data_IF_811982743181
#
_entry.id   IF_811982743181
#
_cell.length_a   1.000
_cell.length_b   1.000
_cell.length_c   1.000
_cell.angle_alpha   90.00
_cell.angle_beta   90.00
_cell.angle_gamma   90.00
#
_symmetry.space_group_name_H-M   'P 1'
#
loop_
_entity.id
_entity.type
_entity.pdbx_description
1 polymer ?
#
# COMPACT_ATOMS: atom_id res chain seq x y z
N UNK A 1 -13.59 9.43 60.65
CA UNK A 1 -12.62 7.96 60.15
C UNK A 1 -13.08 7.42 59.64
N UNK A 2 -12.78 7.61 57.92
CA UNK A 2 -13.67 6.59 57.18
C UNK A 2 -12.03 5.51 57.03
N UNK A 3 -12.43 4.07 57.11
CA UNK A 3 -11.40 2.76 56.76
C UNK A 3 -10.88 3.18 55.43
N UNK A 4 -9.78 2.79 54.79
CA UNK A 4 -9.45 3.24 53.85
C UNK A 4 -9.01 1.17 53.18
N UNK A 5 -9.62 1.08 51.76
CA UNK A 5 -9.58 0.46 50.63
C UNK A 5 -9.70 0.16 49.54
N UNK A 6 -8.70 0.11 48.43
CA UNK A 6 -7.09 -0.59 48.29
C UNK A 6 -6.40 -0.37 47.36
N UNK A 7 -6.37 0.67 46.95
CA UNK A 7 -6.22 1.55 45.12
C UNK A 7 -4.61 0.53 44.83
N UNK A 8 -4.11 -0.57 44.62
CA UNK A 8 -2.96 -1.35 44.12
C UNK A 8 -2.51 -2.48 43.36
N UNK A 9 -3.68 -3.47 43.66
CA UNK A 9 -4.07 -4.42 43.17
C UNK A 9 -4.43 -4.16 41.49
N UNK A 10 -5.62 -3.58 41.45
CA UNK A 10 -6.26 -3.36 40.77
C UNK A 10 -5.74 -2.74 39.45
N UNK A 11 -5.12 -1.79 39.57
CA UNK A 11 -4.71 -0.95 38.39
C UNK A 11 -3.71 -1.87 37.73
N UNK A 12 -3.08 -2.40 37.86
CA UNK A 12 -1.77 -3.76 37.39
C UNK A 12 -2.97 -4.42 36.57
N UNK A 13 -3.68 -5.01 36.66
CA UNK A 13 -4.63 -5.81 36.21
C UNK A 13 -5.56 -4.83 34.78
N UNK A 14 -5.81 -3.70 35.39
CA UNK A 14 -6.83 -3.55 34.05
C UNK A 14 -5.37 -2.91 33.05
N UNK A 15 -4.37 -2.53 33.27
CA UNK A 15 -3.71 -2.35 32.40
C UNK A 15 -2.86 -3.40 31.51
N UNK A 16 -2.91 -4.39 31.90
CA UNK A 16 -2.57 -5.54 31.55
C UNK A 16 -3.60 -6.39 30.39
N UNK A 17 -4.70 -6.11 31.02
CA UNK A 17 -5.86 -6.57 30.24
C UNK A 17 -6.48 -5.88 29.00
N UNK A 18 -5.70 -4.55 29.37
CA UNK A 18 -6.55 -3.29 28.32
C UNK A 18 -4.92 -3.53 27.07
N UNK A 19 -4.14 -3.81 27.31
CA UNK A 19 -2.73 -4.02 26.57
C UNK A 19 -3.44 -5.25 25.72
N UNK A 20 -3.30 -6.14 26.25
CA UNK A 20 -3.84 -7.50 26.09
C UNK A 20 -4.89 -7.31 24.76
N UNK A 21 -6.28 -6.98 25.40
CA UNK A 21 -7.01 -6.42 24.04
C UNK A 21 -7.00 -5.71 22.88
N UNK A 22 -5.77 -4.59 23.73
CA UNK A 22 -5.55 -3.93 22.38
C UNK A 22 -4.47 -4.89 21.19
N UNK A 23 -3.83 -5.61 22.01
CA UNK A 23 -2.67 -6.46 20.68
C UNK A 23 -3.39 -7.16 20.19
N UNK A 24 -4.69 -7.91 20.80
CA UNK A 24 -5.40 -8.97 20.58
C UNK A 24 -6.16 -8.60 19.28
N UNK A 25 -6.91 -6.90 19.37
CA UNK A 25 -7.32 -6.35 18.51
C UNK A 25 -6.90 -6.09 17.43
N UNK A 26 -5.47 -5.34 17.20
CA UNK A 26 -4.75 -4.95 16.18
C UNK A 26 -4.21 -6.50 15.73
N UNK A 27 -3.85 -7.68 15.97
CA UNK A 27 -3.47 -8.36 15.63
C UNK A 27 -4.58 -8.99 14.77
N UNK A 28 -6.16 -9.18 15.58
CA UNK A 28 -6.93 -10.04 14.84
C UNK A 28 -7.43 -9.32 13.42
N UNK A 29 -6.93 -7.63 13.50
CA UNK A 29 -7.31 -7.15 12.05
C UNK A 29 -6.64 -7.54 10.76
N UNK A 30 -5.32 -7.39 11.47
CA UNK A 30 -4.13 -7.75 10.56
C UNK A 30 -4.06 -9.02 10.09
N UNK A 31 -4.74 -10.23 10.72
CA UNK A 31 -4.75 -11.38 10.88
C UNK A 31 -5.77 -11.71 9.89
N UNK A 32 -7.08 -11.29 9.70
CA UNK A 32 -8.57 -11.11 9.57
C UNK A 32 -8.41 -11.29 8.49
N UNK A 33 -7.55 -10.20 7.24
CA UNK A 33 -7.56 -9.58 6.31
C UNK A 33 -7.07 -11.26 5.60
N UNK A 34 -6.00 -12.11 5.84
CA UNK A 34 -5.10 -12.80 5.22
C UNK A 34 -5.66 -14.05 5.39
N UNK A 35 -7.03 -14.33 6.46
CA UNK A 35 -7.92 -15.17 6.30
C UNK A 35 -8.87 -15.72 5.24
N UNK A 36 -9.01 -13.74 4.53
CA UNK A 36 -10.25 -14.07 3.85
C UNK A 36 -9.65 -14.07 2.35
N UNK A 37 -8.26 -14.10 2.20
CA UNK A 37 -7.48 -14.29 0.92
C UNK A 37 -7.70 -15.27 0.43
N UNK A 38 -8.30 -15.93 -1.15
CA UNK A 38 -8.30 -17.23 -1.15
C UNK A 38 -7.77 -17.42 -2.06
N UNK A 39 -6.23 -17.13 -1.81
CA UNK A 39 -4.95 -17.61 -2.10
C UNK A 39 -4.49 -18.65 -1.07
N UNK A 40 -3.68 -19.59 -1.88
CA UNK A 40 -2.57 -20.04 -0.74
C UNK A 40 -1.55 -19.72 -0.40
N UNK A 41 -0.99 -20.39 1.16
CA UNK A 41 0.12 -19.54 1.59
C UNK A 41 1.19 -19.72 0.46
N UNK A 42 1.73 -20.42 -0.32
CA UNK A 42 2.00 -20.94 -1.17
C UNK A 42 2.22 -19.93 -2.37
N UNK A 43 1.39 -19.71 -2.70
CA UNK A 43 1.52 -18.47 -3.97
C UNK A 43 1.06 -16.72 -3.09
N UNK A 44 1.33 -16.73 -1.97
CA UNK A 44 1.18 -15.65 -1.12
C UNK A 44 2.09 -15.45 -1.02
N UNK A 45 3.28 -16.10 -0.38
CA UNK A 45 4.37 -16.23 -0.26
C UNK A 45 5.59 -16.37 -1.43
N UNK A 46 4.89 -15.88 -2.41
CA UNK A 46 5.83 -15.29 -3.99
C UNK A 46 6.15 -13.62 -3.76
N UNK A 47 6.08 -13.18 -2.88
CA UNK A 47 6.35 -12.05 -2.50
C UNK A 47 7.82 -11.31 -3.55
N UNK A 48 7.09 -10.23 -3.70
CA UNK A 48 7.87 -9.15 -4.85
C UNK A 48 9.11 -9.11 -4.33
N UNK A 49 10.39 -9.12 -4.62
CA UNK A 49 11.58 -8.41 -3.74
C UNK A 49 12.23 -7.59 -4.36
N UNK A 50 11.64 -6.30 -3.08
CA UNK A 50 12.07 -5.01 -3.34
C UNK A 50 12.84 -4.80 -2.27
N UNK A 51 13.80 -3.70 -2.66
CA UNK A 51 15.28 -3.38 -1.87
C UNK A 51 14.73 -2.04 -1.33
N UNK A 52 15.17 -2.09 0.17
CA UNK A 52 14.66 -1.30 1.24
C UNK A 52 16.00 0.48 0.75
N UNK A 53 15.17 1.55 0.59
CA UNK A 53 16.20 2.70 0.25
C UNK A 53 15.54 4.19 1.63
N UNK A 54 14.42 3.83 2.06
CA UNK A 54 14.35 4.99 3.63
C UNK A 54 13.19 4.55 4.24
N UNK A 55 13.20 4.08 5.46
CA UNK A 55 12.12 4.84 6.48
C UNK A 55 12.36 6.00 6.82
N UNK A 56 11.57 7.15 6.66
CA UNK A 56 11.41 8.22 7.31
C UNK A 56 11.36 8.25 8.80
N UNK A 57 12.70 9.23 8.97
CA UNK A 57 12.70 9.42 10.56
C UNK A 57 11.92 10.20 10.80
N UNK A 58 11.28 10.10 12.06
CA UNK A 58 10.19 10.69 13.45
C UNK A 58 10.32 12.33 13.37
N UNK A 59 11.53 12.66 13.28
CA UNK A 59 12.50 14.50 13.43
C UNK A 59 13.03 14.56 11.89
N UNK A 60 12.28 15.15 11.65
CA UNK A 60 12.96 15.59 10.50
C UNK A 60 13.22 17.21 10.13
N UNK A 61 14.56 17.54 9.55
CA UNK A 61 14.95 18.92 9.29
C UNK A 61 14.14 19.80 8.14
N UNK A 62 13.50 21.00 8.39
CA UNK A 62 12.78 21.63 7.44
C UNK A 62 13.14 21.75 6.05
N UNK A 63 15.18 21.45 6.05
CA UNK A 63 15.38 21.03 4.58
C UNK A 63 15.94 19.87 4.40
N UNK A 64 15.69 19.03 4.98
CA UNK A 64 16.11 17.95 4.66
C UNK A 64 16.23 16.90 3.45
N UNK A 65 16.80 16.40 2.64
CA UNK A 65 16.49 16.22 1.70
C UNK A 65 16.60 14.95 1.21
N UNK A 66 16.45 13.51 0.37
CA UNK A 66 16.94 12.38 0.30
C UNK A 66 17.18 12.10 -1.70
N UNK A 67 18.62 11.66 -1.84
CA UNK A 67 18.38 11.45 -3.24
C UNK A 67 18.40 9.76 -3.74
N UNK A 68 17.40 9.36 -4.28
CA UNK A 68 18.05 7.93 -4.71
C UNK A 68 18.11 7.61 -5.92
N UNK A 69 19.60 7.77 -6.09
CA UNK A 69 19.81 7.67 -7.87
C UNK A 69 19.65 6.67 -8.10
N UNK A 70 19.43 5.34 -7.27
CA UNK A 70 18.91 3.60 -7.93
C UNK A 70 17.43 4.23 -8.81
N UNK A 71 16.64 5.04 -8.61
CA UNK A 71 15.37 5.08 -8.60
C UNK A 71 14.97 6.02 -9.78
N UNK A 72 14.58 5.61 -11.37
CA UNK A 72 13.52 6.21 -12.02
C UNK A 72 15.55 6.06 -12.99
N UNK A 73 14.78 7.03 -14.16
CA UNK A 73 16.26 7.37 -15.53
C UNK A 73 17.49 8.36 -14.78
N UNK A 74 16.94 9.13 -14.03
CA UNK A 74 18.30 10.01 -13.76
C UNK A 74 17.98 10.36 -12.19
N UNK A 75 17.98 9.15 -11.58
CA UNK A 75 17.68 9.29 -9.59
C UNK A 75 16.06 9.90 -9.32
N UNK A 76 15.85 10.11 -8.26
CA UNK A 76 14.87 10.83 -7.94
C UNK A 76 15.15 11.40 -6.48
N UNK A 77 14.84 12.34 -6.56
CA UNK A 77 14.84 13.17 -4.97
C UNK A 77 13.68 13.31 -3.91
N UNK A 78 13.69 13.27 -2.49
CA UNK A 78 12.76 13.70 -2.16
C UNK A 78 12.73 14.59 -1.19
N UNK A 79 11.80 15.94 -1.11
CA UNK A 79 12.14 17.09 -0.76
C UNK A 79 11.20 17.59 -0.26
N UNK A 80 11.00 17.98 1.07
CA UNK A 80 9.58 19.08 1.15
C UNK A 80 8.95 19.79 0.42
N UNK A 81 7.95 19.85 0.48
CA UNK A 81 6.82 20.67 -0.06
C UNK A 81 6.84 22.43 0.22
N UNK A 82 7.39 23.34 -0.80
CA UNK A 82 7.17 24.55 -0.31
C UNK A 82 6.15 25.24 0.43
N UNK A 83 6.20 26.47 1.39
CA UNK A 83 4.77 26.58 1.99
C UNK A 83 3.79 25.60 2.53
N UNK A 84 3.93 24.38 2.53
CA UNK A 84 2.99 23.47 3.41
C UNK A 84 3.97 22.52 3.67
N UNK A 85 3.64 22.72 5.43
CA UNK A 85 4.72 22.18 6.82
C UNK A 85 4.02 20.52 6.76
N UNK A 86 5.12 19.93 6.84
CA UNK A 86 5.33 18.30 6.88
C UNK A 86 4.52 17.31 5.46
N UNK A 87 4.29 18.56 4.42
CA UNK A 87 4.18 17.61 3.01
C UNK A 87 5.52 17.80 2.39
N UNK A 88 5.56 16.45 1.67
CA UNK A 88 6.37 15.67 0.87
C UNK A 88 5.86 15.89 -1.15
N UNK A 89 7.14 16.12 -1.63
CA UNK A 89 7.17 15.88 -3.16
C UNK A 89 8.52 14.90 -3.20
N UNK A 90 8.18 14.34 -4.54
CA UNK A 90 9.30 13.59 -5.30
C UNK A 90 9.57 14.38 -6.74
N UNK A 91 11.06 14.63 -6.87
CA UNK A 91 11.03 15.14 -8.15
C UNK A 91 12.25 14.25 -8.86
N UNK A 92 12.61 15.14 -10.02
CA UNK A 92 13.63 13.91 -10.88
C UNK A 92 13.95 14.62 -12.62
N UNK A 93 14.49 14.30 -13.37
CA UNK A 93 14.67 14.09 -14.56
C UNK A 93 14.05 12.93 -15.55
N UNK A 94 13.66 13.78 -17.00
CA UNK A 94 13.24 12.61 -17.89
C UNK A 94 14.86 12.50 -18.10
N UNK A 95 14.94 11.33 -19.48
CA UNK A 95 15.77 11.52 -20.53
C UNK A 95 16.41 12.45 -20.99
N UNK A 96 15.16 13.49 -21.10
CA UNK A 96 15.91 14.16 -22.26
C UNK A 96 16.58 15.75 -21.68
N UNK A 97 16.44 15.05 -20.17
CA UNK A 97 17.09 16.70 -18.75
C UNK A 97 15.58 17.27 -18.69
N UNK A 98 14.58 16.96 -18.83
CA UNK A 98 13.15 17.95 -18.60
C UNK A 98 12.57 17.54 -17.03
N UNK A 99 13.03 18.90 -16.19
CA UNK A 99 12.74 18.69 -14.77
C UNK A 99 10.99 17.99 -14.39
N UNK A 100 11.08 17.06 -13.74
CA UNK A 100 9.13 16.99 -12.99
C UNK A 100 9.51 16.72 -11.68
N UNK A 101 8.23 16.92 -10.91
CA UNK A 101 7.56 17.19 -9.68
C UNK A 101 6.40 16.58 -9.95
N UNK A 102 6.31 15.83 -8.49
CA UNK A 102 5.19 15.00 -8.01
C UNK A 102 5.02 15.35 -6.62
N UNK A 103 3.76 15.91 -5.91
CA UNK A 103 3.15 16.33 -4.84
C UNK A 103 3.15 14.68 -4.16
N UNK A 104 3.04 14.34 -3.35
CA UNK A 104 2.55 13.07 -2.64
C UNK A 104 2.27 13.67 -0.80
N UNK A 105 2.63 14.64 -0.31
CA UNK A 105 1.71 15.00 0.37
C UNK A 105 2.02 14.47 1.65
N UNK A 106 1.33 14.12 3.14
CA UNK A 106 2.26 14.14 4.52
C UNK A 106 2.03 12.29 4.30
N UNK A 107 3.81 12.13 4.64
CA UNK A 107 4.02 10.86 4.96
C UNK A 107 4.58 10.46 6.19
N UNK A 108 4.37 11.17 7.09
CA UNK A 108 4.12 10.24 8.62
C UNK A 108 2.53 11.13 8.88
N UNK A 109 2.01 9.83 9.86
CA UNK A 109 0.95 9.91 10.66
C UNK A 109 0.58 9.17 11.64
N UNK A 110 -0.21 8.95 12.43
CA UNK A 110 -0.15 8.10 13.66
C UNK A 110 0.33 6.95 13.68
N UNK A 111 0.01 6.14 12.54
CA UNK A 111 0.19 4.72 12.13
C UNK A 111 1.95 4.66 12.15
N UNK A 112 2.39 5.53 11.95
CA UNK A 112 4.05 5.78 12.19
C UNK A 112 4.79 6.44 10.63
N UNK A 113 5.24 5.92 10.27
CA UNK A 113 6.46 6.65 8.91
C UNK A 113 6.49 6.04 7.49
N UNK A 114 6.54 6.59 7.12
CA UNK A 114 6.51 6.17 5.09
C UNK A 114 7.98 5.32 5.05
N UNK A 115 7.26 4.30 4.66
CA UNK A 115 8.78 2.84 4.08
C UNK A 115 9.07 3.44 2.88
N UNK A 116 10.20 3.93 2.48
CA UNK A 116 10.49 3.72 1.01
C UNK A 116 11.35 2.54 0.41
N UNK A 117 11.01 1.81 -1.05
CA UNK A 117 11.62 1.17 -1.53
C UNK A 117 11.59 1.10 -3.00
N UNK A 118 12.88 0.12 -3.87
CA UNK A 118 12.55 -0.32 -5.57
C UNK A 118 12.56 -1.01 -5.78
N UNK A 119 12.00 -1.44 -6.61
CA UNK A 119 12.55 -2.48 -7.36
C UNK A 119 11.63 -2.27 -9.27
N UNK A 120 12.37 -3.05 -9.81
CA UNK A 120 12.18 -2.92 -11.21
C UNK A 120 10.46 -3.51 -11.82
N UNK A 121 9.48 -2.92 -11.43
CA UNK A 121 8.07 -3.91 -11.04
C UNK A 121 7.22 -4.20 -12.18
N UNK A 122 7.71 -3.77 -13.71
CA UNK A 122 7.11 -4.30 -14.71
C UNK A 122 8.47 -4.64 -16.04
N UNK A 123 9.44 -4.75 -15.23
CA UNK A 123 10.66 -5.41 -15.86
C UNK A 123 11.12 -4.70 -17.25
N UNK A 124 11.01 -3.61 -17.15
CA UNK A 124 11.42 -2.54 -18.41
C UNK A 124 12.96 -2.12 -18.33
N UNK A 125 14.02 -2.16 -17.06
CA UNK A 125 15.22 -1.80 -16.63
C UNK A 125 15.42 -0.42 -15.91
N UNK A 126 13.77 0.12 -15.86
CA UNK A 126 14.68 1.55 -15.03
C UNK A 126 13.51 0.95 -13.46
N UNK A 127 14.14 1.38 -12.43
CA UNK A 127 14.16 1.29 -11.16
C UNK A 127 12.97 2.21 -10.77
N UNK A 128 11.90 1.65 -10.28
CA UNK A 128 10.10 2.09 -9.75
C UNK A 128 10.36 2.61 -8.11
N UNK A 129 9.63 3.30 -7.88
CA UNK A 129 9.38 3.74 -6.41
C UNK A 129 8.10 3.51 -5.99
N UNK A 130 8.25 2.39 -5.00
CA UNK A 130 7.28 2.03 -3.93
C UNK A 130 7.24 2.81 -2.50
N UNK A 131 6.27 3.30 -1.78
CA UNK A 131 6.49 4.36 -0.63
C UNK A 131 4.72 3.62 0.21
N UNK A 132 5.32 2.83 0.93
CA UNK A 132 4.41 1.83 1.86
C UNK A 132 4.31 3.18 2.74
N UNK A 133 2.99 3.90 3.54
CA UNK A 133 2.43 4.36 4.72
C UNK A 133 0.94 3.52 4.79
N UNK A 134 1.19 3.51 6.87
CA UNK A 134 0.09 2.90 7.33
C UNK A 134 -0.57 3.74 7.40
N UNK A 135 -2.05 3.44 7.57
CA UNK A 135 -3.58 4.54 7.67
C UNK A 135 -3.69 4.32 9.39
N UNK A 136 -3.89 5.09 10.18
CA UNK A 136 -4.07 4.65 11.50
C UNK A 136 -5.39 4.46 11.83
N UNK A 137 -6.17 3.78 10.50
CA UNK A 137 -7.84 3.80 10.56
C UNK A 137 -7.87 2.78 11.17
N UNK A 138 -9.41 2.96 11.82
CA UNK A 138 -10.54 1.57 12.46
C UNK A 138 -11.59 1.03 11.72
N UNK A 139 -11.55 -0.59 12.13
CA UNK A 139 -12.41 -1.26 11.41
C UNK A 139 -12.28 -1.33 10.33
N UNK A 140 -13.26 -1.47 9.16
CA UNK A 140 -13.07 -1.73 7.73
C UNK A 140 -11.96 -0.76 7.06
N UNK A 141 -11.91 0.56 7.50
CA UNK A 141 -10.91 1.02 6.99
C UNK A 141 -9.86 0.94 6.22
N UNK A 142 -9.26 1.11 5.16
CA UNK A 142 -7.87 0.85 4.25
C UNK A 142 -6.91 1.06 5.45
N UNK A 143 -6.00 -0.50 5.83
CA UNK A 143 -4.65 -0.24 7.12
C UNK A 143 -3.48 0.56 6.08
N UNK A 144 -3.13 0.91 4.71
CA UNK A 144 -2.41 1.95 4.40
C UNK A 144 -3.11 2.17 3.14
N UNK A 145 -1.72 2.92 2.75
CA UNK A 145 -2.04 3.81 1.17
C UNK A 145 -0.22 3.25 0.87
N UNK A 146 -0.98 2.83 -0.80
CA UNK A 146 0.81 3.34 -1.58
C UNK A 146 0.90 4.08 -2.19
N UNK A 147 1.57 4.45 -2.41
CA UNK A 147 2.33 6.07 -3.41
C UNK A 147 3.26 5.19 -4.64
N UNK A 148 2.95 4.58 -5.37
CA UNK A 148 3.96 3.99 -6.51
C UNK A 148 4.61 4.51 -7.53
N UNK A 149 5.60 5.00 -7.79
CA UNK A 149 6.43 5.85 -9.43
C UNK A 149 6.40 4.58 -9.86
N UNK A 150 6.14 4.68 -10.92
CA UNK A 150 6.02 4.00 -12.28
C UNK A 150 6.79 4.55 -13.50
N UNK A 151 7.65 4.26 -14.15
CA UNK A 151 8.39 5.44 -15.25
C UNK A 151 8.19 4.86 -16.90
N UNK A 152 7.27 5.73 -17.18
CA UNK A 152 7.30 5.14 -19.04
C UNK A 152 8.91 5.42 -19.67
N UNK A 153 9.10 5.11 -20.78
CA UNK A 153 10.40 4.94 -21.56
C UNK A 153 11.24 6.18 -21.46
N UNK A 154 10.69 6.94 -21.49
CA UNK A 154 11.01 8.68 -21.42
C UNK A 154 11.65 8.86 -20.40
N UNK A 155 11.31 8.44 -18.95
CA UNK A 155 11.53 8.80 -17.74
C UNK A 155 10.64 9.61 -17.12
N UNK A 156 9.38 9.56 -17.93
CA UNK A 156 8.22 10.40 -17.19
C UNK A 156 7.51 9.65 -15.96
N UNK A 157 7.36 10.07 -15.13
CA UNK A 157 6.24 9.27 -14.11
C UNK A 157 4.98 9.04 -14.32
N UNK A 158 4.29 7.87 -13.87
CA UNK A 158 3.12 7.80 -13.42
C UNK A 158 2.97 7.06 -12.52
N UNK A 159 1.97 7.60 -11.83
CA UNK A 159 1.34 7.55 -10.08
C UNK A 159 0.71 7.03 -9.73
N UNK A 160 0.67 5.90 -9.33
CA UNK A 160 -0.52 4.94 -8.84
C UNK A 160 -1.14 4.86 -7.53
N UNK A 161 -1.97 5.37 -6.51
CA UNK A 161 -2.06 5.64 -5.35
C UNK A 161 -2.81 5.12 -4.21
N UNK A 162 -3.11 3.63 -4.33
CA UNK A 162 -4.25 3.33 -4.06
C UNK A 162 -4.32 2.84 -2.84
N UNK A 163 -6.05 3.01 -2.02
CA UNK A 163 -5.84 3.04 -0.85
C UNK A 163 -6.32 1.25 -0.78
N UNK A 164 -5.77 0.51 0.39
CA UNK A 164 -6.22 -0.97 0.60
C UNK A 164 -6.02 -1.36 1.88
N UNK A 165 -5.88 -2.91 2.03
CA UNK A 165 -5.57 -3.09 3.32
C UNK A 165 -4.15 -4.41 3.07
N UNK A 166 -3.53 -2.86 2.38
CA UNK A 166 -1.88 -3.69 2.67
C UNK A 166 -0.82 -3.68 3.96
N UNK A 167 -0.21 -4.58 3.80
CA UNK A 167 0.69 -4.77 5.19
C UNK A 167 2.32 -4.31 4.74
N UNK A 168 3.06 -4.08 5.42
CA UNK A 168 4.51 -4.37 5.27
C UNK A 168 4.69 -5.24 7.09
N UNK A 169 5.80 -5.53 6.33
CA UNK A 169 6.65 -6.72 7.80
C UNK A 169 8.09 -5.89 7.65
N UNK A 170 8.77 -6.63 8.31
CA UNK A 170 10.69 -6.14 8.49
C UNK A 170 10.95 -6.68 6.99
N UNK A 171 10.36 -7.35 6.53
CA UNK A 171 11.05 -8.34 4.99
C UNK A 171 10.68 -7.68 3.91
N UNK A 172 9.75 -6.47 4.44
CA UNK A 172 9.49 -5.40 3.30
C UNK A 172 7.38 -5.67 3.27
N UNK A 173 6.93 -5.35 2.15
CA UNK A 173 5.26 -5.21 1.83
C UNK A 173 4.83 -6.62 1.10
N UNK A 174 3.82 -7.08 1.92
CA UNK A 174 3.37 -8.25 1.25
C UNK A 174 2.66 -8.29 0.09
N UNK A 175 1.96 -7.37 -0.68
CA UNK A 175 0.68 -7.50 -0.86
C UNK A 175 1.20 -7.12 -2.52
N UNK A 176 2.52 -6.82 -2.58
CA UNK A 176 3.02 -7.09 -3.76
C UNK A 176 3.71 -8.37 -4.33
N UNK A 177 3.59 -8.91 -5.50
CA UNK A 177 3.81 -10.41 -5.64
C UNK A 177 4.13 -10.47 -7.16
N UNK A 178 5.23 -11.55 -7.12
CA UNK A 178 5.97 -11.96 -8.26
C UNK A 178 4.99 -13.60 -8.46
N UNK A 179 3.85 -13.75 -9.08
CA UNK A 179 2.86 -15.00 -8.81
C UNK A 179 3.46 -15.93 -10.46
N UNK A 180 4.21 -15.10 -11.02
CA UNK A 180 5.00 -16.11 -12.27
C UNK A 180 6.34 -16.30 -12.52
N UNK A 181 7.24 -16.33 -10.95
CA UNK A 181 8.40 -15.95 -10.98
C UNK A 181 9.00 -15.05 -12.46
N UNK A 182 9.02 -14.67 -12.61
CA UNK A 182 9.27 -13.89 -13.68
C UNK A 182 9.48 -12.58 -13.36
N UNK A 183 9.92 -12.02 -12.48
CA UNK A 183 9.99 -10.71 -12.21
C UNK A 183 8.89 -9.40 -12.03
N UNK A 184 7.91 -9.60 -13.00
CA UNK A 184 6.76 -8.83 -13.36
C UNK A 184 5.85 -9.05 -12.26
N UNK A 185 5.72 -7.74 -11.61
CA UNK A 185 5.32 -7.57 -10.40
C UNK A 185 3.58 -7.21 -10.24
N UNK A 186 2.65 -8.09 -9.69
CA UNK A 186 1.33 -7.92 -9.32
C UNK A 186 0.68 -7.15 -7.92
N UNK A 187 0.49 -6.55 -8.14
CA UNK A 187 -0.65 -5.78 -6.87
C UNK A 187 -2.05 -6.87 -6.29
N UNK A 188 -2.09 -7.11 -5.64
CA UNK A 188 -2.67 -8.06 -4.61
C UNK A 188 -3.50 -7.04 -4.34
N UNK A 189 -5.30 -6.70 -3.91
CA UNK A 189 -5.48 -5.72 -3.96
C UNK A 189 -6.97 -6.31 -2.81
N UNK A 190 -7.67 -5.85 -1.65
CA UNK A 190 -8.62 -6.66 -1.14
C UNK A 190 -9.99 -5.87 -0.96
N UNK A 191 -11.19 -5.53 -1.92
CA UNK A 191 -11.99 -4.35 -1.06
C UNK A 191 -13.43 -5.54 -0.90
N UNK A 192 -14.16 -4.77 0.09
CA UNK A 192 -15.18 -5.00 0.85
C UNK A 192 -16.79 -4.48 0.12
N UNK A 193 -17.56 -5.15 -0.30
CA UNK A 193 -18.75 -4.73 -1.04
C UNK A 193 -19.72 -5.91 -0.73
N UNK A 194 -21.47 -5.30 -0.24
CA UNK A 194 -22.47 -6.70 -0.46
C UNK A 194 -22.03 -7.70 0.73
N UNK A 195 -21.23 -7.68 1.44
CA UNK A 195 -20.94 -8.87 2.59
C UNK A 195 -19.94 -9.50 1.58
N UNK A 196 -19.14 -9.31 1.13
CA UNK A 196 -17.68 -10.63 0.02
C UNK A 196 -16.86 -9.34 0.15
N UNK A 197 -15.71 -10.00 0.75
CA UNK A 197 -14.38 -9.40 0.21
C UNK A 197 -14.08 -10.39 -1.53
N UNK A 198 -13.77 -9.37 -2.05
CA UNK A 198 -13.46 -8.95 -3.60
C UNK A 198 -11.94 -8.82 -3.92
N UNK A 199 -11.56 -9.99 -3.52
CA UNK A 199 -9.64 -9.85 -4.08
C UNK A 199 -9.64 -10.05 -5.69
N UNK A 200 -8.80 -8.37 -5.60
CA UNK A 200 -8.34 -7.85 -7.29
C UNK A 200 -6.84 -8.00 -7.41
N UNK A 201 -6.75 -8.29 -8.68
CA UNK A 201 -5.23 -8.64 -8.95
C UNK A 201 -4.80 -7.49 -10.09
N UNK A 202 -3.99 -6.70 -9.86
CA UNK A 202 -3.48 -5.20 -10.68
C UNK A 202 -2.53 -6.25 -11.32
N UNK A 203 -1.56 -6.26 -12.58
CA UNK A 203 -0.28 -5.93 -13.33
C UNK A 203 0.34 -4.47 -13.94
N UNK A 204 1.45 -4.90 -13.80
CA UNK A 204 2.12 -3.43 -14.31
C UNK A 204 2.67 -4.00 -15.30
N UNK A 205 2.56 -3.00 -16.55
CA UNK A 205 3.35 -3.19 -17.99
C UNK A 205 3.45 -1.64 -18.46
N UNK A 206 5.10 -1.20 -18.94
CA UNK A 206 5.23 -0.32 -19.55
C UNK A 206 4.78 1.08 -18.76
N UNK A 207 4.96 0.84 -17.60
CA UNK A 207 4.68 1.77 -16.48
C UNK A 207 3.28 2.12 -16.07
N UNK A 208 2.33 1.01 -16.31
CA UNK A 208 0.85 1.62 -16.11
C UNK A 208 0.39 0.24 -15.68
N UNK A 209 -0.74 0.56 -14.68
CA UNK A 209 -0.96 -0.69 -14.04
C UNK A 209 -2.50 -1.20 -14.75
N UNK A 210 -3.12 -2.33 -15.21
CA UNK A 210 -3.92 -3.07 -15.30
C UNK A 210 -4.71 -3.78 -14.43
N UNK A 211 -6.03 -3.71 -14.00
CA UNK A 211 -6.59 -4.90 -13.76
C UNK A 211 -6.87 -6.22 -14.27
N UNK A 212 -6.41 -7.35 -13.45
CA UNK A 212 -6.87 -8.28 -13.93
C UNK A 212 -8.00 -8.96 -14.00
N UNK A 213 -8.47 -9.53 -15.52
CA UNK A 213 -9.79 -10.21 -15.50
C UNK A 213 -9.54 -11.99 -16.19
N UNK A 214 -9.81 -12.56 -15.43
CA UNK A 214 -9.84 -13.89 -15.39
C UNK A 214 -8.48 -14.36 -14.74
N UNK A 215 -8.05 -15.79 -15.33
CA UNK A 215 -7.20 -16.55 -14.62
C UNK A 215 -5.78 -15.95 -14.99
N UNK A 216 -5.20 -16.03 -13.67
CA UNK A 216 -3.65 -15.73 -13.56
C UNK A 216 -3.22 -16.23 -12.16
N UNK A 217 -2.00 -17.49 -12.47
CA UNK A 217 -1.79 -18.35 -11.77
C UNK A 217 -2.70 -19.48 -11.23
N UNK A 218 -3.59 -19.49 -10.15
CA UNK A 218 -4.34 -20.52 -9.83
C UNK A 218 -5.38 -19.97 -9.74
N UNK A 219 -5.88 -18.70 -9.38
CA UNK A 219 -7.10 -18.02 -9.14
C UNK A 219 -7.74 -17.59 -10.60
N UNK A 220 -9.10 -17.05 -10.32
CA UNK A 220 -9.97 -16.36 -10.91
C UNK A 220 -10.16 -15.17 -11.05
N UNK A 221 -9.60 -13.66 -11.34
CA UNK A 221 -9.85 -12.88 -10.94
C UNK A 221 -11.10 -11.99 -11.63
N UNK A 222 -11.72 -11.06 -10.62
CA UNK A 222 -12.00 -11.01 -9.41
C UNK A 222 -12.15 -12.28 -8.29
N UNK A 223 -11.68 -12.38 -7.53
CA UNK A 223 -11.99 -13.63 -6.74
C UNK A 223 -12.67 -13.29 -5.76
N UNK A 224 -13.85 -13.63 -5.18
CA UNK A 224 -14.84 -13.70 -4.15
C UNK A 224 -14.58 -14.68 -2.73
N UNK A 225 -14.21 -13.98 -2.10
CA UNK A 225 -15.12 -14.84 -0.09
C UNK A 225 -15.73 -14.06 0.45
N UNK A 226 -16.58 -14.81 1.08
CA UNK A 226 -18.06 -14.87 1.97
C UNK A 226 -17.47 -13.68 3.37
N UNK A 227 -17.75 -12.56 3.56
CA UNK A 227 -17.41 -12.14 5.22
C UNK A 227 -18.49 -12.98 6.21
N UNK A 228 -18.00 -13.87 7.04
CA UNK A 228 -18.93 -14.40 8.29
C UNK A 228 -18.02 -14.09 9.28
N UNK A 229 -18.14 -14.09 10.47
CA UNK A 229 -18.00 -13.73 11.76
C UNK A 229 -16.60 -14.35 12.22
N UNK A 230 -16.10 -15.72 10.91
CA UNK A 230 -15.00 -16.07 11.14
C UNK A 230 -14.38 -16.19 9.91
N UNK A 231 -13.06 -16.33 9.72
CA UNK A 231 -12.27 -15.91 8.72
C UNK A 231 -12.36 -17.40 7.67
N UNK A 232 -11.93 -17.14 5.98
CA UNK A 232 -12.69 -18.43 5.61
C UNK A 232 -12.36 -18.21 3.79
N UNK A 233 -11.32 -18.58 3.72
CA UNK A 233 -10.65 -19.02 2.21
C UNK A 233 -11.66 -19.36 1.12
N UNK A 234 -12.80 -19.87 1.33
CA UNK A 234 -13.89 -20.83 0.60
C UNK A 234 -14.26 -19.80 -0.45
N UNK A 235 -13.50 -19.63 -1.63
CA UNK A 235 -14.23 -19.09 -3.24
C UNK A 235 -15.54 -19.34 -3.07
N UNK A 236 -16.35 -18.05 -3.69
CA UNK A 236 -17.70 -18.28 -3.71
C UNK A 236 -17.85 -17.76 -5.79
N UNK A 237 -18.02 -18.33 -6.10
CA UNK A 237 -18.74 -18.80 -7.36
C UNK A 237 -19.34 -17.71 -7.98
N UNK A 238 -20.89 -17.96 -6.85
CA UNK A 238 -22.29 -17.29 -7.24
C UNK A 238 -22.25 -16.69 -6.02
N UNK A 239 -22.64 -15.39 -6.07
CA UNK A 239 -23.06 -14.70 -4.82
C UNK A 239 -24.57 -14.95 -4.61
N UNK A 240 -25.05 -15.18 -3.35
CA UNK A 240 -26.01 -14.97 -3.04
C UNK A 240 -27.53 -14.16 -3.45
N UNK A 241 -28.50 -14.71 -4.07
CA UNK A 241 -28.99 -14.00 -4.85
C UNK A 241 -29.58 -12.46 -4.15
N UNK A 242 -29.76 -11.51 -4.91
CA UNK A 242 -29.88 -10.13 -4.50
C UNK A 242 -28.96 -9.35 -3.89
N UNK A 243 -27.64 -10.14 -3.84
CA UNK A 243 -26.24 -9.42 -3.98
C UNK A 243 -24.58 -9.14 -4.86
N UNK A 244 -24.73 -8.31 -5.64
CA UNK A 244 -23.86 -7.73 -6.73
C UNK A 244 -22.33 -7.13 -6.13
N UNK A 245 -21.89 -7.92 -5.39
CA UNK A 245 -20.61 -7.29 -5.23
C UNK A 245 -19.46 -7.05 -6.29
N UNK A 246 -18.82 -5.61 -5.97
CA UNK A 246 -18.59 -4.64 -7.11
C UNK A 246 -17.48 -3.67 -6.48
N UNK A 247 -16.25 -3.87 -7.12
CA UNK A 247 -15.63 -2.57 -7.19
C UNK A 247 -14.65 -1.99 -7.88
N UNK A 248 -14.99 -0.77 -7.69
CA UNK A 248 -13.80 0.56 -8.56
C UNK A 248 -12.81 -0.46 -9.08
N UNK A 249 -11.96 -0.29 -10.79
CA UNK A 249 -10.85 -0.57 -10.80
C UNK A 249 -9.85 0.93 -10.31
N UNK A 250 -9.03 0.49 -9.47
CA UNK A 250 -8.30 0.94 -9.18
C UNK A 250 -7.35 1.56 -10.18
N UNK A 251 -6.83 1.05 -11.19
CA UNK A 251 -6.15 1.63 -11.91
C UNK A 251 -5.93 2.34 -13.08
N UNK A 252 -8.05 2.93 -12.83
CA UNK A 252 -8.13 4.28 -13.82
C UNK A 252 -7.55 5.68 -12.76
N UNK A 253 -7.27 5.29 -11.58
CA UNK A 253 -6.60 6.03 -10.81
C UNK A 253 -5.55 6.57 -11.04
N UNK A 254 -4.64 5.91 -11.91
CA UNK A 254 -3.32 6.20 -12.68
C UNK A 254 -3.14 7.38 -12.86
N UNK A 255 -1.97 8.57 -12.71
CA UNK A 255 -2.21 9.44 -13.48
C UNK A 255 -0.83 9.23 -13.89
N UNK A 256 -0.31 10.15 -15.24
CA UNK A 256 1.13 10.06 -16.04
C UNK A 256 1.11 11.24 -16.52
N UNK A 257 2.02 11.97 -15.99
CA UNK A 257 3.32 13.15 -16.31
C UNK A 257 3.34 13.23 -18.24
N UNK A 258 2.69 13.21 -18.91
CA UNK A 258 2.80 13.26 -20.18
C UNK A 258 3.48 14.39 -20.74
N UNK A 259 2.86 15.71 -20.31
CA UNK A 259 3.36 17.29 -20.81
C UNK A 259 3.56 17.84 -19.19
N UNK A 260 4.25 18.94 -19.70
CA UNK A 260 4.47 20.16 -17.98
C UNK A 260 5.41 19.16 -17.49
N UNK A 261 5.71 20.09 -16.04
CA UNK A 261 6.33 19.62 -15.27
C UNK A 261 5.99 19.41 -13.71
N UNK A 262 4.61 19.12 -13.78
CA UNK A 262 4.29 18.94 -12.06
C UNK A 262 2.87 18.07 -12.38
N UNK A 263 3.17 16.86 -11.64
CA UNK A 263 1.76 15.80 -11.62
C UNK A 263 0.98 16.44 -10.16
N UNK A 264 0.03 17.02 -10.23
CA UNK A 264 -0.80 17.52 -9.41
C UNK A 264 -0.85 16.17 -8.24
N UNK A 265 -1.33 16.33 -7.06
CA UNK A 265 -1.57 15.26 -6.12
C UNK A 265 -2.97 14.91 -6.09
N UNK A 266 -3.23 13.59 -5.37
CA UNK A 266 -4.58 13.65 -5.57
C UNK A 266 -5.43 14.25 -4.11
N UNK A 267 -5.05 14.80 -3.16
CA UNK A 267 -5.74 15.17 -2.12
C UNK A 267 -5.28 17.30 -2.20
N UNK A 268 -4.91 17.64 -3.19
CA UNK A 268 -4.77 18.89 -2.84
C UNK A 268 -5.52 19.90 -2.88
N UNK A 269 -6.70 19.74 -2.45
CA UNK A 269 -8.18 20.75 -2.31
C UNK A 269 -8.39 21.27 -0.68
#
# INVERSE_FOLDING_TARGET
>A
MLPGIGGKKDVKIIVWSGLLFFCIAARALATGFVGYLPMSDGEYAQKRALKPLLTLPYSVSPDQTWHFRQVGVSGVTLLPEPKKDNEWRISGKDRAGNSWVVPVGMLINLAGNAQFYRADLDRNGIQDLVIWLGNPGLGLAPSAQYIIFTFLKNGRPCVFEPWGFYTATDTGVDDLLDLQGNGRTQLLDMQFDSGYWITNLYQVKDARWQRVHGWFGRLSYPALTRFNHYPGRKLIIKPIAGRNPQTDDLSLTQRCLIRGNVLPGVNQD
#
